data_IF_609216624197
#
_entry.id   IF_609216624197
#
_cell.length_a   1.000
_cell.length_b   1.000
_cell.length_c   1.000
_cell.angle_alpha   90.00
_cell.angle_beta   90.00
_cell.angle_gamma   90.00
#
_symmetry.space_group_name_H-M   'P 1'
#
loop_
_entity.id
_entity.type
_entity.pdbx_description
1 polymer ?
#
# COMPACT_ATOMS: atom_id res chain seq x y z
N UNK A 1 -7.46 26.37 14.47
CA UNK A 1 -8.71 25.78 14.29
C UNK A 1 -8.21 24.36 14.34
N UNK A 2 -8.55 23.63 16.06
CA UNK A 2 -7.87 22.33 16.04
C UNK A 2 -8.30 21.11 14.88
N UNK A 3 -7.52 20.07 14.71
CA UNK A 3 -8.39 19.22 13.82
C UNK A 3 -9.90 18.63 14.32
N UNK A 4 -10.37 18.80 13.46
CA UNK A 4 -12.03 18.25 13.11
C UNK A 4 -11.97 16.73 14.22
N UNK A 5 -12.57 16.51 15.15
CA UNK A 5 -13.05 15.43 15.86
C UNK A 5 -13.44 14.28 14.94
N UNK A 6 -14.24 14.76 13.64
CA UNK A 6 -14.69 13.33 12.84
C UNK A 6 -13.53 12.85 12.22
N UNK A 7 -12.42 12.97 12.12
CA UNK A 7 -11.32 12.85 11.32
C UNK A 7 -10.16 11.71 12.29
N UNK A 8 -10.09 10.54 12.50
CA UNK A 8 -9.07 9.99 13.07
C UNK A 8 -8.52 9.20 11.26
N UNK A 9 -7.46 9.65 10.88
CA UNK A 9 -6.95 8.23 9.69
C UNK A 9 -6.89 6.74 11.34
N UNK A 10 -7.39 5.30 10.28
CA UNK A 10 -8.11 4.30 10.98
C UNK A 10 -6.67 3.33 11.91
N UNK A 11 -5.71 3.86 11.32
CA UNK A 11 -4.29 3.56 11.81
C UNK A 11 -3.13 4.00 11.98
N UNK A 12 -2.65 4.78 12.95
CA UNK A 12 -0.93 5.29 13.22
C UNK A 12 -0.05 4.22 13.22
N UNK A 13 0.55 4.02 12.89
CA UNK A 13 1.89 3.12 13.92
C UNK A 13 2.77 3.66 14.56
N UNK A 14 2.83 5.14 14.99
CA UNK A 14 3.57 5.99 15.43
C UNK A 14 4.62 5.36 16.01
N UNK A 15 3.94 4.61 17.10
CA UNK A 15 4.98 3.94 17.99
C UNK A 15 5.58 2.87 17.42
N UNK A 16 5.31 1.91 16.41
CA UNK A 16 6.02 0.92 15.95
C UNK A 16 7.08 1.19 14.84
N UNK A 17 6.79 2.44 14.10
CA UNK A 17 7.42 3.17 12.80
C UNK A 17 8.81 3.94 13.20
N UNK A 18 8.98 4.53 14.18
CA UNK A 18 9.98 5.62 15.01
C UNK A 18 9.60 7.25 14.07
N UNK A 19 10.63 8.28 14.57
CA UNK A 19 10.83 9.22 14.18
C UNK A 19 11.11 8.61 12.57
N UNK A 20 10.12 9.50 11.64
CA UNK A 20 11.07 9.42 10.14
C UNK A 20 9.61 8.80 9.26
N UNK A 21 9.13 8.14 9.53
CA UNK A 21 8.06 7.52 8.79
C UNK A 21 6.57 7.59 8.98
N UNK A 22 5.81 8.32 8.12
CA UNK A 22 4.43 8.23 8.18
C UNK A 22 3.62 7.28 7.52
N UNK A 23 3.07 6.65 8.04
CA UNK A 23 1.66 5.62 7.70
C UNK A 23 0.01 5.58 8.10
N UNK A 24 -0.54 5.82 7.67
CA UNK A 24 -1.89 5.79 8.05
C UNK A 24 -2.67 5.03 6.36
N UNK A 25 -4.17 4.72 7.02
CA UNK A 25 -5.23 4.34 6.33
C UNK A 25 -6.26 5.06 6.95
N UNK A 26 -6.76 5.80 5.65
CA UNK A 26 -7.54 6.77 5.63
C UNK A 26 -9.13 5.81 5.75
N UNK A 27 -10.02 6.85 5.92
CA UNK A 27 -11.77 6.21 6.11
C UNK A 27 -12.56 6.80 4.93
N UNK A 28 -13.76 7.20 4.94
CA UNK A 28 -14.35 7.69 4.05
C UNK A 28 -15.06 8.82 4.48
N UNK A 29 -14.83 9.77 5.65
CA UNK A 29 -15.47 10.78 6.27
C UNK A 29 -13.86 11.86 6.02
N UNK A 30 -15.06 12.80 6.26
CA UNK A 30 -14.23 14.22 6.54
C UNK A 30 -13.17 14.62 4.98
N UNK A 31 -14.15 14.81 3.96
CA UNK A 31 -13.79 14.88 2.56
C UNK A 31 -15.40 15.72 2.17
N UNK A 32 -14.97 16.24 0.92
CA UNK A 32 -15.88 17.18 0.15
C UNK A 32 -17.00 16.23 -1.03
N UNK A 33 -16.66 15.29 -1.46
CA UNK A 33 -17.08 14.42 -2.70
C UNK A 33 -18.53 14.47 -2.12
N UNK A 34 -18.92 13.98 -3.01
CA UNK A 34 -20.64 13.94 -2.62
C UNK A 34 -21.10 12.54 -3.58
N UNK A 35 -22.56 11.98 -2.54
CA UNK A 35 -22.63 10.89 -3.02
C UNK A 35 -22.75 10.37 -4.35
N UNK A 36 -22.19 9.01 -4.73
CA UNK A 36 -22.17 7.56 -4.12
C UNK A 36 -20.70 7.99 -3.69
N UNK A 37 -19.93 8.77 -3.41
CA UNK A 37 -18.92 9.34 -3.12
C UNK A 37 -18.25 9.28 -1.77
N UNK A 38 -19.31 9.88 -1.04
CA UNK A 38 -19.34 11.10 0.11
C UNK A 38 -18.47 10.48 1.37
N UNK A 39 -17.66 11.00 1.68
CA UNK A 39 -17.23 12.56 1.24
C UNK A 39 -15.76 12.46 1.08
N UNK A 40 -14.83 11.57 1.43
CA UNK A 40 -13.35 11.72 1.49
C UNK A 40 -12.87 10.39 0.45
N UNK A 41 -13.66 10.84 -1.15
CA UNK A 41 -13.09 10.08 -1.53
C UNK A 41 -11.26 10.44 -2.40
N UNK A 42 -10.72 9.62 -2.51
CA UNK A 42 -9.23 9.67 -2.92
C UNK A 42 -9.38 8.93 -4.27
N UNK A 43 -9.83 8.30 -5.01
CA UNK A 43 -10.05 7.53 -6.20
C UNK A 43 -10.35 8.77 -7.75
N UNK A 44 -9.48 8.98 -8.75
CA UNK A 44 -9.74 10.28 -9.71
C UNK A 44 -10.40 9.04 -10.46
N UNK A 45 -10.51 7.74 -10.47
CA UNK A 45 -11.43 6.65 -12.06
C UNK A 45 -12.28 6.50 -11.59
N UNK A 46 -13.29 6.91 -10.37
CA UNK A 46 -14.51 6.12 -10.33
C UNK A 46 -15.73 6.77 -10.71
N UNK A 47 -15.39 8.45 -11.34
CA UNK A 47 -16.65 9.12 -11.69
C UNK A 47 -16.54 10.11 -10.88
N UNK A 48 -16.07 10.53 -9.65
CA UNK A 48 -16.64 11.80 -8.88
C UNK A 48 -15.28 12.82 -9.75
N UNK A 49 -16.14 13.90 -8.80
CA UNK A 49 -15.53 15.76 -9.35
C UNK A 49 -14.17 15.87 -9.35
N UNK A 50 -13.25 15.89 -9.86
CA UNK A 50 -11.87 16.44 -10.15
C UNK A 50 -11.10 17.23 -8.87
N UNK A 51 -11.97 18.00 -8.46
CA UNK A 51 -11.70 19.39 -7.69
C UNK A 51 -11.56 18.69 -6.55
N UNK A 52 -13.47 17.75 -6.49
CA UNK A 52 -13.22 17.55 -4.68
C UNK A 52 -12.04 16.23 -4.25
N UNK A 53 -12.14 15.18 -5.20
CA UNK A 53 -10.66 14.36 -5.14
C UNK A 53 -9.60 14.87 -4.57
N UNK A 54 -9.30 15.75 -6.05
CA UNK A 54 -7.67 16.83 -5.24
C UNK A 54 -7.43 17.44 -4.08
N UNK A 55 -8.76 18.43 -3.95
CA UNK A 55 -9.20 18.69 -2.55
C UNK A 55 -9.00 18.01 -1.09
N UNK A 56 -9.74 16.43 -1.35
CA UNK A 56 -9.80 15.48 -0.35
C UNK A 56 -8.30 15.20 -0.02
N UNK A 57 -7.30 14.58 -1.41
CA UNK A 57 -5.95 14.69 -1.17
C UNK A 57 -5.34 15.27 -0.79
N UNK A 58 -5.56 16.62 -0.81
CA UNK A 58 -4.57 18.28 -0.11
C UNK A 58 -5.01 17.97 1.85
N UNK A 59 -6.06 17.85 1.21
CA UNK A 59 -6.37 17.33 3.03
C UNK A 59 -5.73 17.15 3.55
N UNK A 60 -5.74 14.98 3.74
CA UNK A 60 -5.15 14.11 3.74
C UNK A 60 -3.87 14.11 3.86
N UNK A 61 -2.89 15.09 3.14
CA UNK A 61 -1.76 15.32 3.16
C UNK A 61 -1.44 16.41 4.08
N UNK A 62 -1.97 17.53 4.33
CA UNK A 62 -2.30 18.39 5.24
C UNK A 62 -1.94 17.87 6.77
N UNK A 63 -3.05 16.94 6.93
CA UNK A 63 -3.14 16.31 8.01
C UNK A 63 -2.24 15.21 8.75
N UNK A 64 -1.89 14.73 7.53
CA UNK A 64 -0.78 13.97 7.91
C UNK A 64 1.13 14.35 7.88
N UNK A 65 1.06 15.71 8.15
CA UNK A 65 2.07 16.40 7.57
C UNK A 65 2.71 16.61 6.42
N UNK A 66 2.11 16.08 5.48
CA UNK A 66 2.87 15.28 3.95
C UNK A 66 2.45 16.87 2.89
N UNK A 67 2.24 17.84 3.44
CA UNK A 67 1.68 18.79 2.18
C UNK A 67 3.04 18.91 1.84
N UNK A 68 2.89 19.11 0.15
CA UNK A 68 3.91 19.26 -0.82
C UNK A 68 4.49 18.18 -1.14
N UNK A 69 4.21 17.31 -0.36
CA UNK A 69 4.94 15.83 -0.86
C UNK A 69 4.44 15.03 -1.79
N UNK A 70 5.37 14.58 -3.29
CA UNK A 70 4.08 14.26 -4.26
C UNK A 70 4.09 12.64 -3.80
N UNK A 71 2.52 12.61 -4.46
CA UNK A 71 2.14 10.83 -4.08
C UNK A 71 2.97 10.50 -5.68
N UNK A 72 3.53 9.21 -5.15
CA UNK A 72 3.16 8.26 -6.16
C UNK A 72 1.90 7.24 -6.04
N UNK A 73 1.45 7.10 -7.05
CA UNK A 73 0.48 6.13 -7.38
C UNK A 73 0.54 4.92 -8.60
N UNK A 74 0.32 3.63 -8.79
CA UNK A 74 -0.06 2.97 -9.94
C UNK A 74 -0.97 3.10 -10.30
N UNK A 75 -1.26 2.36 -11.49
CA UNK A 75 -2.79 1.75 -12.11
C UNK A 75 -2.78 0.52 -11.76
N UNK A 76 -3.68 -0.05 -10.36
CA UNK A 76 -3.76 -1.00 -10.07
C UNK A 76 -4.70 -1.91 -10.93
N UNK A 77 -3.99 -2.74 -11.00
CA UNK A 77 -4.67 -4.14 -12.30
C UNK A 77 -4.97 -5.48 -11.51
N UNK A 78 -4.98 -5.49 -10.03
CA UNK A 78 -4.74 -6.89 -8.91
C UNK A 78 -3.71 -7.84 -9.68
N UNK A 79 -2.58 -7.57 -9.75
CA UNK A 79 -1.63 -7.89 -10.49
C UNK A 79 -1.09 -8.37 -9.78
N UNK A 80 0.94 -8.52 -9.59
CA UNK A 80 1.59 -9.03 -8.49
C UNK A 80 2.66 -7.88 -9.10
N UNK A 81 2.92 -6.50 -10.02
CA UNK A 81 4.08 -5.99 -10.23
C UNK A 81 4.33 -5.30 -9.00
N UNK A 82 5.36 -4.99 -9.19
CA UNK A 82 6.39 -3.62 -7.92
C UNK A 82 6.41 -3.16 -8.52
N UNK A 83 6.63 -1.39 -8.33
CA UNK A 83 7.37 -0.65 -8.87
C UNK A 83 8.41 0.10 -7.91
N UNK A 84 9.09 0.08 -8.01
CA UNK A 84 10.30 1.12 -7.44
C UNK A 84 10.24 2.63 -7.91
N UNK A 85 10.11 3.69 -6.91
CA UNK A 85 9.97 4.89 -7.00
C UNK A 85 11.34 5.78 -6.16
N UNK A 86 11.63 5.87 -7.30
CA UNK A 86 12.74 7.50 -7.07
C UNK A 86 11.99 8.96 -7.27
N UNK A 87 12.85 10.04 -6.94
CA UNK A 87 12.27 11.26 -6.89
C UNK A 87 13.24 11.98 -8.03
N UNK A 88 13.51 10.60 -9.39
CA UNK A 88 14.69 10.84 -10.47
C UNK A 88 16.09 12.15 -9.84
N UNK A 89 15.84 12.35 -8.73
CA UNK A 89 17.64 12.77 -8.30
C UNK A 89 18.92 12.11 -8.93
N UNK A 90 19.78 12.20 -9.58
CA UNK A 90 20.64 11.48 -9.37
C UNK A 90 21.66 11.29 -8.24
N UNK A 91 22.12 10.33 -7.91
CA UNK A 91 22.60 10.03 -6.24
C UNK A 91 22.46 10.49 -5.04
N UNK A 92 20.95 9.92 -5.33
CA UNK A 92 20.87 9.42 -3.53
C UNK A 92 20.53 8.14 -3.62
N UNK A 93 21.18 7.32 -3.19
CA UNK A 93 20.93 5.88 -3.18
C UNK A 93 22.27 5.13 -3.42
N UNK A 94 23.51 4.94 -2.70
CA UNK A 94 25.01 4.11 -2.97
C UNK A 94 24.44 2.87 -2.58
N UNK A 95 24.44 1.60 -3.48
CA UNK A 95 23.68 0.51 -3.04
C UNK A 95 25.31 -0.10 -2.28
N UNK A 96 24.66 -0.50 -1.28
CA UNK A 96 25.66 -1.39 -0.49
C UNK A 96 26.72 -2.35 -1.16
N UNK A 97 28.26 -1.96 -1.36
CA UNK A 97 29.26 -2.48 -2.01
C UNK A 97 29.38 -3.95 -1.23
N UNK A 98 28.26 -4.88 -1.53
CA UNK A 98 29.01 -6.47 -1.51
C UNK A 98 29.79 -6.64 -2.06
N UNK A 99 31.07 -7.25 -1.70
CA UNK A 99 32.04 -7.58 -2.43
C UNK A 99 32.29 -8.68 -3.34
N UNK A 100 32.61 -9.02 -4.90
CA UNK A 100 32.34 -9.82 -6.07
C UNK A 100 33.30 -11.22 -4.92
N UNK A 101 32.81 -12.12 -4.86
CA UNK A 101 33.69 -13.15 -4.89
C UNK A 101 33.64 -13.61 -5.70
N UNK A 102 34.98 -13.77 -6.48
CA UNK A 102 35.27 -14.32 -7.88
C UNK A 102 35.56 -15.71 -7.74
N UNK A 103 34.55 -16.30 -8.38
CA UNK A 103 34.40 -17.99 -8.99
C UNK A 103 34.90 -18.06 -10.10
N UNK A 104 36.49 -18.65 -10.59
CA UNK A 104 37.30 -19.23 -11.60
C UNK A 104 36.11 -19.87 -12.31
N UNK A 105 35.71 -20.10 -13.07
CA UNK A 105 35.47 -21.26 -14.55
C UNK A 105 34.96 -20.17 -15.16
N UNK A 106 35.24 -19.69 -17.16
CA UNK A 106 34.99 -19.05 -17.92
C UNK A 106 34.16 -19.56 -18.35
N UNK A 107 32.54 -18.94 -18.67
CA UNK A 107 31.81 -19.34 -20.14
C UNK A 107 30.90 -18.09 -20.13
N UNK A 108 31.13 -17.40 -21.04
CA UNK A 108 30.53 -16.39 -21.48
C UNK A 108 28.78 -16.96 -21.90
N UNK A 109 28.29 -16.75 -20.96
CA UNK A 109 26.84 -16.73 -20.80
C UNK A 109 25.92 -15.25 -21.38
N UNK A 110 25.49 -15.01 -22.76
CA UNK A 110 25.10 -13.61 -22.55
C UNK A 110 24.00 -13.87 -20.95
N UNK A 111 24.22 -12.25 -20.78
CA UNK A 111 23.88 -11.71 -19.70
C UNK A 111 22.37 -10.85 -19.99
N UNK A 112 21.55 -11.83 -19.67
CA UNK A 112 20.21 -11.08 -19.61
C UNK A 112 20.30 -10.43 -17.98
N UNK A 113 20.83 -9.28 -17.54
CA UNK A 113 20.54 -8.68 -16.56
C UNK A 113 19.82 -8.93 -15.54
N UNK A 114 19.91 -9.83 -14.75
CA UNK A 114 18.41 -10.42 -13.28
C UNK A 114 18.04 -8.81 -13.33
N UNK A 115 17.07 -8.88 -13.98
CA UNK A 115 15.86 -7.93 -13.60
C UNK A 115 15.56 -8.22 -12.22
N UNK A 116 16.05 -7.81 -11.47
CA UNK A 116 14.87 -7.43 -10.00
C UNK A 116 13.74 -7.91 -9.47
N UNK A 117 13.00 -8.25 -8.64
CA UNK A 117 11.46 -8.47 -8.82
C UNK A 117 10.68 -7.17 -9.05
N UNK A 118 11.20 -6.26 -9.58
CA UNK A 118 10.56 -4.85 -9.26
C UNK A 118 10.64 -4.30 -10.84
N UNK A 119 10.05 -3.19 -11.33
CA UNK A 119 10.04 -2.43 -12.42
C UNK A 119 10.27 -1.17 -11.96
N UNK A 120 11.23 -0.13 -13.12
CA UNK A 120 11.54 1.08 -12.42
C UNK A 120 10.38 2.10 -12.83
N UNK A 121 10.10 3.10 -11.72
CA UNK A 121 9.30 3.63 -12.74
C UNK A 121 9.95 4.85 -12.56
N UNK A 122 9.08 5.75 -14.30
CA UNK A 122 9.70 6.87 -14.59
C UNK A 122 9.84 7.80 -13.27
N UNK A 123 10.86 8.72 -13.70
CA UNK A 123 11.00 9.60 -12.37
C UNK A 123 9.66 10.30 -11.68
N UNK A 124 9.52 10.64 -10.90
CA UNK A 124 7.95 11.47 -10.36
C UNK A 124 8.75 13.16 -11.03
N UNK A 125 7.58 13.47 -12.30
CA UNK A 125 7.95 14.47 -12.86
C UNK A 125 7.50 15.67 -11.55
N UNK A 126 8.14 16.81 -11.77
CA UNK A 126 7.27 17.86 -11.29
C UNK A 126 5.88 18.34 -11.28
N UNK A 127 5.13 17.36 -11.52
CA UNK A 127 4.11 17.12 -10.88
C UNK A 127 3.16 18.08 -9.72
N UNK A 128 1.47 18.43 -9.85
CA UNK A 128 1.32 18.96 -8.18
C UNK A 128 1.31 17.57 -7.40
N UNK A 129 1.68 17.73 -6.73
CA UNK A 129 1.85 16.71 -5.01
C UNK A 129 0.52 15.97 -4.91
N UNK A 130 -0.90 16.27 -6.11
CA UNK A 130 -1.51 15.08 -5.10
C UNK A 130 -1.59 13.53 -6.35
N UNK A 131 -0.52 13.64 -7.26
CA UNK A 131 -0.44 12.56 -8.11
C UNK A 131 -1.84 12.53 -9.22
N UNK A 132 -1.98 13.83 -10.38
CA UNK A 132 -2.41 12.96 -11.24
C UNK A 132 -2.32 11.95 -12.04
N UNK A 133 -1.96 11.46 -12.07
CA UNK A 133 -1.45 10.49 -13.25
C UNK A 133 -0.67 9.17 -12.67
N UNK A 134 -1.49 7.75 -12.80
CA UNK A 134 -0.21 7.16 -12.48
C UNK A 134 1.05 6.70 -13.08
N UNK A 135 1.92 6.07 -12.61
CA UNK A 135 3.53 6.07 -12.48
C UNK A 135 3.39 5.00 -13.60
N UNK A 136 2.63 4.31 -14.01
CA UNK A 136 2.57 2.92 -14.51
C UNK A 136 1.26 1.76 -13.60
N UNK A 137 1.62 0.35 -14.53
CA UNK A 137 0.47 -0.60 -14.50
C UNK A 137 0.71 -1.18 -13.15
N UNK A 138 0.69 -1.66 -11.83
CA UNK A 138 0.83 -2.26 -10.55
C UNK A 138 0.14 -2.37 -9.34
N UNK A 139 0.73 -2.95 -8.90
CA UNK A 139 -0.47 -3.27 -7.56
C UNK A 139 0.47 -3.33 -5.96
N UNK A 140 2.40 -2.65 -6.31
CA UNK A 140 3.02 -2.19 -4.70
C UNK A 140 4.29 -1.27 -5.34
N UNK A 141 4.48 -0.75 -4.91
CA UNK A 141 5.24 0.49 -4.71
C UNK A 141 6.32 0.43 -3.77
N UNK A 142 7.44 0.43 -3.62
CA UNK A 142 8.35 0.31 -2.88
C UNK A 142 9.83 1.52 -2.98
N UNK A 143 10.00 2.17 -1.76
CA UNK A 143 11.37 3.71 -2.07
C UNK A 143 12.23 3.52 -0.70
N UNK A 144 13.14 3.85 -1.24
CA UNK A 144 14.07 3.80 -0.30
C UNK A 144 14.38 6.01 -0.18
N UNK A 145 13.94 6.21 -0.91
CA UNK A 145 13.54 8.19 -0.95
C UNK A 145 12.70 8.89 0.09
N UNK A 146 13.30 9.56 1.00
CA UNK A 146 12.34 10.56 1.78
C UNK A 146 11.76 11.59 0.53
N UNK A 147 10.26 11.96 1.55
CA UNK A 147 10.07 12.98 0.75
C UNK A 147 8.98 12.76 -0.99
N UNK A 148 8.81 11.48 -0.78
CA UNK A 148 7.44 10.72 -1.50
C UNK A 148 6.66 9.98 -0.75
N UNK A 149 5.21 9.89 -0.58
CA UNK A 149 4.08 9.57 -0.31
C UNK A 149 3.76 8.48 -1.39
N UNK A 150 3.83 7.44 -0.81
CA UNK A 150 3.59 5.81 -1.54
C UNK A 150 2.12 5.85 -1.24
N UNK A 151 1.19 5.37 -2.32
CA UNK A 151 -0.11 5.42 -2.49
C UNK A 151 -1.15 4.50 -2.97
N UNK A 152 -1.20 3.57 -1.91
CA UNK A 152 -2.52 2.52 -3.27
C UNK A 152 -4.18 2.84 -2.09
N UNK A 153 -4.78 2.46 -3.20
CA UNK A 153 -6.57 3.07 -3.06
C UNK A 153 -7.11 1.49 -3.31
N UNK A 154 -8.06 1.46 -2.27
CA UNK A 154 -9.00 0.23 -1.88
C UNK A 154 -10.27 0.76 -1.56
N UNK A 155 -11.50 -0.03 -1.74
CA UNK A 155 -12.79 -0.47 -1.31
C UNK A 155 -12.97 -1.73 -1.40
N UNK A 156 -12.20 -2.79 -0.01
CA UNK A 156 -12.81 -4.09 -0.08
C UNK A 156 -10.99 -4.98 -0.07
N UNK A 157 -10.58 -4.54 -1.04
CA UNK A 157 -9.26 -5.15 -1.35
C UNK A 157 -8.45 -4.43 0.22
N UNK A 158 -7.03 -5.32 0.58
CA UNK A 158 -6.34 -5.09 1.88
C UNK A 158 -5.01 -3.84 1.34
N UNK A 159 -5.29 -3.19 1.91
CA UNK A 159 -3.96 -2.26 1.73
C UNK A 159 -3.17 -2.94 2.42
N UNK A 160 -1.53 -3.03 2.33
CA UNK A 160 -0.58 -3.54 2.69
C UNK A 160 0.72 -2.35 2.90
N UNK A 161 1.23 -1.79 4.14
CA UNK A 161 2.14 -0.92 4.19
C UNK A 161 2.72 -1.95 5.05
N UNK A 162 4.58 -1.30 4.29
CA UNK A 162 5.56 -1.80 5.04
C UNK A 162 6.73 -0.87 5.17
N UNK A 163 7.16 -0.86 5.96
CA UNK A 163 8.38 0.00 6.34
C UNK A 163 9.53 -1.44 7.42
N UNK A 164 10.69 -0.85 6.74
CA UNK A 164 12.00 -0.61 7.84
C UNK A 164 12.79 0.11 8.00
N UNK A 165 12.46 1.21 9.23
CA UNK A 165 13.02 2.08 9.76
C UNK A 165 14.72 2.38 9.80
N UNK A 166 15.05 1.28 10.25
CA UNK A 166 17.01 1.35 10.05
C UNK A 166 16.99 1.13 8.68
N UNK A 167 16.86 0.74 7.41
CA UNK A 167 16.95 0.72 6.66
C UNK A 167 16.55 1.66 5.63
N UNK A 168 15.78 2.37 5.96
CA UNK A 168 14.85 3.89 5.57
C UNK A 168 14.30 3.10 3.77
N UNK A 169 13.86 2.45 4.52
CA UNK A 169 12.88 1.19 2.92
C UNK A 169 11.47 1.28 3.55
N UNK A 170 10.58 1.73 2.58
CA UNK A 170 8.93 1.93 2.77
C UNK A 170 8.68 1.00 1.26
N UNK A 171 7.08 0.70 1.81
CA UNK A 171 6.40 -0.31 0.62
C UNK A 171 4.77 -0.20 0.93
N UNK A 172 3.86 0.52 -0.28
CA UNK A 172 2.80 -0.12 -0.06
C UNK A 172 2.07 -0.40 -1.53
N UNK A 173 1.82 -2.06 -0.73
CA UNK A 173 0.97 -3.07 -1.57
C UNK A 173 -0.90 -3.17 -1.78
N UNK A 174 -1.39 -3.11 -2.90
CA UNK A 174 -2.76 -3.30 -2.59
C UNK A 174 -3.00 -4.92 -3.09
N UNK A 175 -3.34 -5.47 -1.98
CA UNK A 175 -3.77 -7.38 -1.75
C UNK A 175 -5.09 -7.23 -2.26
N UNK A 176 -5.94 -7.15 -3.59
CA UNK A 176 -6.68 -8.15 -3.60
C UNK A 176 -6.71 -9.80 -3.90
N UNK A 177 -7.49 -10.19 -4.05
CA UNK A 177 -7.45 -11.78 -4.02
C UNK A 177 -6.68 -12.23 -5.09
N UNK A 178 -6.48 -11.72 -6.37
CA UNK A 178 -5.68 -11.89 -7.67
C UNK A 178 -4.22 -11.91 -7.30
N UNK A 179 -3.78 -10.85 -6.44
CA UNK A 179 -2.81 -10.18 -6.17
C UNK A 179 -1.81 -10.85 -5.12
N UNK A 180 -2.74 -11.28 -4.23
CA UNK A 180 -2.65 -12.36 -3.50
C UNK A 180 -2.24 -13.87 -3.91
N UNK A 181 -3.10 -14.40 -5.10
CA UNK A 181 -2.84 -15.64 -5.17
C UNK A 181 -1.42 -15.53 -6.61
N UNK A 182 -0.96 -14.41 -7.10
CA UNK A 182 -0.15 -14.17 -7.75
C UNK A 182 1.35 -13.64 -6.75
N UNK A 183 0.82 -13.48 -5.35
CA UNK A 183 1.67 -13.33 -4.26
C UNK A 183 2.45 -12.11 -4.20
N UNK A 184 1.71 -10.94 -4.47
CA UNK A 184 2.15 -9.76 -4.12
C UNK A 184 2.55 -8.90 -3.23
N UNK A 185 2.41 -9.52 -2.02
CA UNK A 185 2.85 -9.43 -0.66
C UNK A 185 4.26 -9.84 -0.69
N UNK A 186 4.46 -10.85 -1.07
CA UNK A 186 5.82 -11.38 -0.69
C UNK A 186 6.57 -10.48 -1.94
N UNK A 187 6.29 -10.48 -3.13
CA UNK A 187 6.52 -9.50 -4.26
C UNK A 187 7.09 -7.84 -3.27
N UNK A 188 6.63 -7.31 -2.33
CA UNK A 188 6.77 -6.20 -2.34
C UNK A 188 7.95 -6.04 -1.19
N UNK A 189 7.96 -7.12 -0.25
CA UNK A 189 8.84 -7.56 0.38
C UNK A 189 10.17 -7.92 -0.34
N UNK A 190 10.07 -8.40 -1.02
CA UNK A 190 11.39 -9.15 -2.10
C UNK A 190 11.86 -8.05 -2.32
N UNK A 191 11.03 -7.10 -3.18
CA UNK A 191 11.34 -5.71 -3.65
C UNK A 191 12.17 -4.74 -2.76
N UNK A 192 11.69 -5.06 -1.11
CA UNK A 192 12.71 -3.86 0.10
C UNK A 192 13.51 -4.45 0.26
N UNK A 193 13.95 -5.79 0.13
CA UNK A 193 15.17 -6.35 0.59
C UNK A 193 15.85 -6.39 -0.17
N UNK A 194 16.00 -6.07 -1.89
CA UNK A 194 16.68 -5.64 -3.04
C UNK A 194 17.02 -4.21 -2.77
N UNK A 195 16.51 -3.51 -2.05
CA UNK A 195 17.17 -2.03 -1.50
C UNK A 195 17.44 -1.89 -0.14
N UNK A 196 18.08 -2.93 0.34
CA UNK A 196 18.87 -3.23 1.45
C UNK A 196 17.83 -3.00 2.93
N UNK A 197 16.53 -3.81 3.04
CA UNK A 197 15.58 -3.91 3.72
C UNK A 197 15.64 -5.44 4.37
N UNK A 198 15.73 -5.34 5.85
CA UNK A 198 15.94 -7.18 6.61
C UNK A 198 14.41 -7.00 6.45
N UNK A 199 14.11 -8.39 6.15
CA UNK A 199 12.70 -8.76 6.28
C UNK A 199 12.00 -9.20 7.73
N UNK A 200 12.98 -9.37 8.38
CA UNK A 200 12.99 -9.71 9.99
C UNK A 200 12.81 -8.12 10.89
N UNK A 201 13.37 -6.98 10.01
CA UNK A 201 13.20 -5.95 10.68
C UNK A 201 11.89 -5.07 10.07
N UNK A 202 11.45 -5.54 9.39
CA UNK A 202 10.17 -4.63 8.66
C UNK A 202 8.81 -5.08 9.43
N UNK A 203 8.04 -3.85 9.35
CA UNK A 203 7.10 -3.87 10.10
C UNK A 203 5.88 -3.98 9.20
N UNK A 204 4.93 -4.76 9.39
CA UNK A 204 4.04 -4.52 8.05
C UNK A 204 3.00 -4.82 8.87
N UNK A 205 1.88 -3.15 8.14
CA UNK A 205 0.58 -2.75 8.43
C UNK A 205 -0.32 -3.17 7.27
N UNK A 206 -2.01 -4.17 8.00
CA UNK A 206 -2.72 -4.27 7.07
C UNK A 206 -3.60 -3.40 7.09
N UNK A 207 -4.58 -2.56 6.54
CA UNK A 207 -5.91 -1.83 6.82
C UNK A 207 -6.59 -2.25 7.02
N UNK A 208 -8.34 -1.51 6.39
CA UNK A 208 -9.34 -2.50 6.64
C UNK A 208 -9.31 -2.59 5.30
N UNK A 209 -10.22 -3.66 4.87
CA UNK A 209 -10.42 -4.89 4.24
C UNK A 209 -12.14 -5.22 4.30
N UNK A 210 -12.61 -5.92 3.20
CA UNK A 210 -13.34 -6.78 3.75
C UNK A 210 -13.15 -7.91 4.06
N UNK A 211 -14.09 -8.13 5.43
CA UNK A 211 -14.08 -9.38 6.02
C UNK A 211 -14.26 -11.11 5.31
N UNK A 212 -14.05 -11.98 5.43
CA UNK A 212 -14.31 -13.01 5.89
C UNK A 212 -15.95 -13.47 6.05
N UNK A 213 -16.06 -12.69 7.13
CA UNK A 213 -17.96 -12.46 7.17
C UNK A 213 -18.58 -12.08 6.28
N UNK A 214 -18.17 -10.85 5.48
CA UNK A 214 -19.03 -10.54 4.19
C UNK A 214 -18.52 -10.71 3.15
N UNK A 215 -17.46 -11.50 2.50
CA UNK A 215 -16.93 -11.30 1.47
C UNK A 215 -16.77 -12.98 0.96
N UNK A 216 -18.39 -13.43 0.52
CA UNK A 216 -18.77 -14.57 -0.64
C UNK A 216 -17.78 -14.47 -1.83
N UNK A 217 -17.20 -15.95 -1.78
CA UNK A 217 -16.65 -15.83 -3.43
C UNK A 217 -16.82 -17.19 -4.03
N UNK A 218 -16.44 -17.79 -5.19
CA UNK A 218 -16.70 -19.01 -5.84
C UNK A 218 -15.06 -19.90 -5.09
N UNK A 219 -15.66 -21.03 -5.73
CA UNK A 219 -15.12 -22.47 -5.47
C UNK A 219 -13.50 -21.53 -6.15
N UNK A 220 -13.35 -21.52 -7.24
CA UNK A 220 -12.03 -21.11 -8.10
C UNK A 220 -11.11 -20.06 -7.28
N UNK A 221 -12.11 -19.28 -6.74
CA UNK A 221 -11.33 -18.16 -5.96
C UNK A 221 -10.29 -18.59 -4.80
N UNK A 222 -11.21 -19.45 -4.29
CA UNK A 222 -10.71 -20.29 -2.97
C UNK A 222 -9.45 -21.06 -2.89
N UNK A 223 -9.88 -21.83 -4.06
CA UNK A 223 -8.84 -22.31 -4.04
C UNK A 223 -7.42 -21.64 -4.83
N UNK A 224 -7.41 -20.90 -5.65
CA UNK A 224 -7.11 -19.76 -5.79
C UNK A 224 -5.67 -18.93 -5.03
N UNK A 225 -6.26 -18.92 -3.54
CA UNK A 225 -5.73 -18.33 -2.77
C UNK A 225 -5.60 -19.01 -1.41
N UNK A 226 -6.26 -19.96 -1.06
CA UNK A 226 -6.40 -21.50 -0.21
C UNK A 226 -5.57 -22.11 -0.42
N UNK A 227 -4.94 -22.19 -1.41
CA UNK A 227 -3.87 -23.23 -1.45
C UNK A 227 -2.36 -22.53 -1.10
N UNK A 228 -2.33 -21.42 -1.27
CA UNK A 228 -0.92 -20.86 -0.65
C UNK A 228 -1.20 -19.67 0.71
N UNK A 229 -2.78 -19.92 1.06
CA UNK A 229 -2.97 -18.86 2.31
C UNK A 229 -3.85 -19.60 3.17
N UNK A 230 -4.08 -21.06 3.42
CA UNK A 230 -5.44 -21.00 4.23
C UNK A 230 -6.08 -20.58 5.13
N UNK A 231 -5.21 -19.59 6.18
CA UNK A 231 -5.62 -18.91 6.28
C UNK A 231 -6.36 -17.46 6.10
N UNK A 232 -6.39 -17.06 4.85
CA UNK A 232 -7.64 -16.46 4.04
C UNK A 232 -9.18 -17.37 3.53
N UNK A 233 -8.91 -18.31 3.79
CA UNK A 233 -10.47 -19.11 4.13
C UNK A 233 -11.15 -18.74 4.89
N UNK A 234 -12.39 -18.51 4.76
CA UNK A 234 -13.38 -18.16 5.89
C UNK A 234 -14.70 -18.66 5.06
N UNK A 235 -15.69 -18.32 6.28
CA UNK A 235 -17.37 -18.68 6.06
C UNK A 235 -17.91 -17.34 6.25
N UNK A 236 -18.81 -16.76 5.50
CA UNK A 236 -19.86 -15.51 5.48
C UNK A 236 -20.76 -16.09 7.15
N UNK A 237 -21.07 -14.79 7.19
CA UNK A 237 -21.91 -15.09 8.85
C UNK A 237 -23.62 -16.26 8.37
N UNK A 238 -23.74 -16.13 7.10
CA UNK A 238 -24.44 -17.06 6.22
C UNK A 238 -24.14 -18.56 5.74
N UNK A 239 -22.87 -18.87 6.21
CA UNK A 239 -22.11 -20.11 6.43
C UNK A 239 -22.20 -20.28 5.02
N UNK A 240 -22.12 -19.86 4.00
CA UNK A 240 -21.41 -19.32 2.87
C UNK A 240 -19.51 -19.41 2.51
N UNK A 241 -18.95 -20.07 1.61
CA UNK A 241 -17.42 -19.69 1.12
C UNK A 241 -17.07 -18.52 1.25
N UNK A 242 -15.99 -18.23 1.87
CA UNK A 242 -15.62 -16.51 1.70
C UNK A 242 -14.54 -16.71 1.63
N UNK A 243 -13.51 -15.51 1.36
CA UNK A 243 -12.35 -14.81 1.29
C UNK A 243 -12.14 -14.12 2.80
N UNK A 244 -11.22 -13.84 3.48
CA UNK A 244 -10.55 -12.91 3.81
C UNK A 244 -9.40 -12.38 3.65
N UNK A 245 -9.14 -11.25 2.95
CA UNK A 245 -7.70 -10.38 2.27
C UNK A 245 -6.92 -9.91 3.42
N UNK A 246 -7.43 -9.69 4.69
CA UNK A 246 -6.43 -9.52 5.58
C UNK A 246 -5.85 -10.43 6.21
N UNK A 247 -6.25 -11.33 6.68
CA UNK A 247 -5.47 -12.68 6.93
C UNK A 247 -5.27 -13.39 6.09
N UNK A 248 -5.22 -13.51 4.65
CA UNK A 248 -4.52 -13.87 3.55
C UNK A 248 -2.86 -13.02 3.76
N UNK A 249 -2.90 -11.51 3.45
CA UNK A 249 -1.93 -10.46 3.90
C UNK A 249 -1.23 -10.93 5.27
N UNK A 250 -1.68 -11.36 5.96
CA UNK A 250 -0.69 -11.72 7.55
C UNK A 250 -0.28 -12.78 6.90
N UNK A 251 -0.73 -13.95 6.45
CA UNK A 251 0.00 -15.01 6.63
C UNK A 251 1.11 -15.29 5.48
N UNK A 252 1.36 -14.24 4.41
CA UNK A 252 1.82 -13.54 2.98
C UNK A 252 3.37 -13.03 3.70
N UNK A 253 2.81 -12.14 4.98
CA UNK A 253 4.04 -11.20 5.51
C UNK A 253 4.51 -12.33 6.30
N UNK A 254 3.76 -13.18 7.14
CA UNK A 254 4.78 -14.38 7.67
C UNK A 254 5.63 -15.12 7.26
N UNK A 255 5.18 -15.35 5.95
CA UNK A 255 5.69 -16.66 4.79
C UNK A 255 7.17 -16.05 4.52
N UNK A 256 6.92 -14.81 3.95
CA UNK A 256 7.67 -13.13 3.68
C UNK A 256 8.85 -12.97 4.67
N UNK A 257 8.83 -13.59 6.04
CA UNK A 257 10.08 -13.17 7.13
C UNK A 257 9.79 -11.90 7.76
N UNK A 258 8.40 -11.39 7.46
CA UNK A 258 8.25 -9.88 8.47
C UNK A 258 7.96 -10.07 9.82
N UNK A 259 9.03 -9.27 10.73
CA UNK A 259 9.31 -9.68 12.00
C UNK A 259 8.07 -9.06 12.63
N UNK A 260 7.34 -8.02 12.30
CA UNK A 260 5.91 -7.66 13.19
C UNK A 260 4.89 -7.50 12.12
N UNK A 261 3.45 -7.49 12.83
CA UNK A 261 2.28 -7.54 11.91
C UNK A 261 1.35 -6.70 12.55
N UNK A 262 1.16 -6.04 12.34
CA UNK A 262 -0.48 -5.13 12.62
C UNK A 262 -1.51 -5.43 12.11
N UNK A 263 -2.85 -5.40 12.48
CA UNK A 263 -4.09 -5.45 11.30
C UNK A 263 -4.84 -4.56 12.12
N UNK A 264 -5.86 -4.07 11.07
CA UNK A 264 -6.59 -2.82 11.27
C UNK A 264 -7.89 -3.99 12.03
N UNK A 265 -7.93 -4.61 11.76
CA UNK A 265 -9.22 -5.77 12.04
C UNK A 265 -10.74 -4.60 11.59
N UNK A 266 -10.81 -4.20 10.60
CA UNK A 266 -11.90 -3.82 10.73
C UNK A 266 -12.51 -4.10 8.81
N UNK A 267 -13.53 -4.42 8.89
CA UNK A 267 -14.37 -4.93 7.38
C UNK A 267 -15.22 -3.82 7.20
N UNK A 268 -14.89 -3.52 5.96
CA UNK A 268 -15.29 -2.26 5.17
C UNK A 268 -16.51 -2.35 4.78
N UNK A 269 -17.11 -3.32 4.72
CA UNK A 269 -19.04 -4.24 4.20
C UNK A 269 -19.60 -3.64 5.43
N UNK A 270 -19.47 -4.05 6.99
CA UNK A 270 -19.72 -3.41 7.98
C UNK A 270 -19.79 -2.17 8.17
N UNK A 271 -18.49 -1.52 8.39
CA UNK A 271 -18.46 -0.01 8.92
C UNK A 271 -18.74 0.62 7.98
N UNK A 272 -19.99 0.73 7.13
CA UNK A 272 -20.28 1.45 6.14
C UNK A 272 -20.17 3.34 6.45
N UNK A 273 -20.63 3.62 8.14
CA UNK A 273 -20.23 4.61 8.48
C UNK A 273 -18.60 5.05 8.29
N UNK A 274 -17.50 4.12 7.51
CA UNK A 274 -15.95 4.37 8.34
C UNK A 274 -15.58 4.55 6.96
N UNK A 275 -16.08 3.13 5.98
CA UNK A 275 -15.34 2.39 5.02
C UNK A 275 -16.02 2.57 3.69
N UNK A 276 -15.40 3.28 2.35
CA UNK A 276 -16.21 2.41 1.53
C UNK A 276 -15.73 1.27 0.69
N UNK A 277 -17.20 0.79 0.42
CA UNK A 277 -16.91 -0.81 0.07
C UNK A 277 -17.68 -1.35 -1.15
N UNK A 278 -16.76 -1.76 -2.16
CA UNK A 278 -16.91 -1.98 -3.52
C UNK A 278 -18.26 -2.98 -3.41
N UNK A 279 -17.55 -3.99 -2.54
CA UNK A 279 -19.09 -5.00 -2.79
C UNK A 279 -20.43 -4.46 -1.81
N UNK A 280 -19.96 -3.71 -0.64
CA UNK A 280 -21.67 -3.16 -0.67
C UNK A 280 -22.57 -2.51 -1.26
N UNK A 281 -21.58 -1.25 -2.07
CA UNK A 281 -22.09 -0.24 -3.07
C UNK A 281 -22.24 -0.53 -4.35
N UNK A 282 -22.09 -1.92 -4.69
CA UNK A 282 -21.71 -2.88 -6.49
C UNK A 282 -21.80 -1.89 -7.05
N UNK A 283 -19.85 -1.87 -6.88
CA UNK A 283 -19.21 -1.07 -7.56
C UNK A 283 -18.85 0.87 -7.59
N UNK A 284 -20.26 1.10 -7.50
CA UNK A 284 -20.35 2.78 -7.69
C UNK A 284 -19.88 3.72 -5.93
N UNK A 285 -18.86 3.18 -5.56
CA UNK A 285 -18.43 4.07 -4.61
C UNK A 285 -16.68 4.96 -4.65
N UNK A 286 -16.39 5.08 -3.70
CA UNK A 286 -14.92 6.45 -3.43
C UNK A 286 -14.05 5.11 -3.48
N UNK A 287 -12.74 5.60 -3.00
CA UNK A 287 -11.70 5.26 -2.46
C UNK A 287 -10.76 5.75 -1.54
N UNK A 288 -10.96 4.96 -1.00
CA UNK A 288 -9.67 4.92 0.66
C UNK A 288 -8.18 4.73 0.47
N UNK A 289 -7.67 4.90 1.05
CA UNK A 289 -5.75 5.01 0.61
C UNK A 289 -5.21 4.21 2.32
N UNK A 290 -4.46 3.60 1.43
CA UNK A 290 -2.83 3.30 2.24
C UNK A 290 -1.96 4.30 1.95
N UNK A 291 -1.58 5.14 3.20
CA UNK A 291 -0.43 6.02 2.73
C UNK A 291 1.33 5.62 3.63
N UNK A 292 2.12 5.71 3.12
CA UNK A 292 3.37 5.62 3.98
C UNK A 292 4.59 6.46 3.38
N UNK A 293 5.28 7.25 3.96
CA UNK A 293 6.15 8.28 3.31
C UNK A 293 7.62 7.97 4.26
N UNK A 294 8.49 8.13 3.90
CA UNK A 294 9.80 8.54 4.41
C UNK A 294 9.78 10.48 4.93
N UNK A 295 9.66 10.65 6.24
CA UNK A 295 10.45 11.84 6.29
C UNK A 295 11.46 12.52 6.93
N UNK A 296 12.21 13.21 6.48
CA UNK A 296 13.56 13.62 7.27
C UNK A 296 13.24 14.35 8.48
N UNK A 297 14.34 13.31 9.13
CA UNK A 297 14.24 13.65 10.62
C UNK A 297 14.54 14.96 11.17
N UNK A 298 13.86 15.63 11.49
CA UNK A 298 13.80 17.16 11.66
C UNK A 298 12.83 18.40 11.45
N UNK A 299 12.14 18.14 10.66
CA UNK A 299 10.28 18.00 10.73
C UNK A 299 9.48 18.37 11.50
N UNK A 300 9.58 18.44 12.81
CA UNK A 300 9.25 18.13 14.28
C UNK A 300 8.78 19.65 14.34
N UNK A 301 7.64 20.07 13.60
CA UNK A 301 7.23 21.73 13.80
C UNK A 301 7.21 21.78 15.33
N UNK A 302 7.67 22.97 16.02
CA UNK A 302 7.53 23.63 17.04
C UNK A 302 6.01 23.80 17.21
N UNK A 303 5.51 23.35 18.34
CA UNK A 303 4.37 23.32 19.44
C UNK A 303 4.08 25.01 19.57
#
# INVERSE_FOLDING_TARGET
MGPDPAWPPVLVAEDLLGAGVVAAFTGRVGGSSAPPFATLNLGLAVGDDLRRVLANRRRVATVLGLAGHPWALARQVHGATILRVGTGRPGAGRPAAGRPQADTVGREVGTAAARGPWVEAGGLGQGPPEGKAPLGEADGLVSSEAGVVLAVLTADCAPVLLADPEAGVIGAVHAGWRGLAAGVVEGGVAAMAALGADPAAVVGLVGPAVGGCCYEVGADVREAVGDRYPAALATTRDGRPALDPAAGAVQALERAGVGQVRVAGECTVDLAGRHFSHRRDHGRTGRQAGLIALVPSGTGGGR
#
